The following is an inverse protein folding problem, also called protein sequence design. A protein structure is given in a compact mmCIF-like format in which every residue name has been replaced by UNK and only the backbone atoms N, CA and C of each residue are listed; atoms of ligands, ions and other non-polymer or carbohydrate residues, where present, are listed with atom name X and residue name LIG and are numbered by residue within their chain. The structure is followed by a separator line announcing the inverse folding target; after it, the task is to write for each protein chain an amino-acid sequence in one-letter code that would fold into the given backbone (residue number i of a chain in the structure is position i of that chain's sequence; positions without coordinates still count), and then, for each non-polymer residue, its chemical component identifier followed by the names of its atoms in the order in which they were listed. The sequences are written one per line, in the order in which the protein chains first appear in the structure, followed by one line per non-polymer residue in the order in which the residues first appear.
data_IF_771744453904
#
_entry.id   IF_771744453904
#
_cell.length_a   1.000
_cell.length_b   1.000
_cell.length_c   1.000
_cell.angle_alpha   90.00
_cell.angle_beta   90.00
_cell.angle_gamma   90.00
#
_symmetry.space_group_name_H-M   'P 1'
#
loop_
_entity.id
_entity.type
_entity.pdbx_description
1 polymer ?
#
# COMPACT_ATOMS: atom_id res chain seq x y z
N UNK A 1 -55.55 -52.87 75.11
CA UNK A 1 -55.19 -51.54 74.55
C UNK A 1 -53.76 -51.05 75.42
N UNK A 2 -52.53 -51.55 75.79
CA UNK A 2 -51.82 -51.72 74.30
C UNK A 2 -51.44 -50.21 73.42
N UNK A 3 -50.21 -50.02 73.63
CA UNK A 3 -49.77 -48.79 72.06
C UNK A 3 -50.02 -47.87 72.27
N UNK A 4 -49.24 -47.00 71.74
CA UNK A 4 -47.83 -46.35 71.43
C UNK A 4 -47.55 -45.36 71.02
N UNK A 5 -46.74 -44.49 71.36
CA UNK A 5 -45.63 -43.71 71.20
C UNK A 5 -45.66 -43.80 70.25
N UNK A 6 -45.22 -41.87 69.51
CA UNK A 6 -44.66 -41.33 68.03
C UNK A 6 -44.08 -40.61 68.67
N UNK A 7 -42.29 -40.48 68.13
CA UNK A 7 -41.58 -39.91 68.17
C UNK A 7 -41.73 -38.62 67.28
N UNK A 8 -41.18 -37.60 67.60
CA UNK A 8 -40.69 -36.25 66.78
C UNK A 8 -39.37 -36.78 66.03
N UNK A 9 -39.05 -37.19 65.03
CA UNK A 9 -37.88 -37.18 63.99
C UNK A 9 -37.89 -36.21 62.97
N UNK A 10 -36.70 -35.08 63.22
CA UNK A 10 -36.14 -34.37 62.61
C UNK A 10 -35.50 -34.63 61.64
N UNK A 11 -35.86 -34.44 60.41
CA UNK A 11 -34.81 -34.88 59.25
C UNK A 11 -33.90 -33.56 58.49
N UNK A 12 -32.90 -33.21 59.03
CA UNK A 12 -31.56 -32.41 58.48
C UNK A 12 -31.18 -32.77 57.09
N UNK A 13 -32.28 -32.19 55.64
CA UNK A 13 -31.82 -32.46 54.59
C UNK A 13 -30.86 -31.51 54.24
N UNK A 14 -28.87 -32.22 54.44
CA UNK A 14 -28.31 -31.08 53.87
C UNK A 14 -28.26 -31.30 52.39
N UNK A 15 -29.04 -30.45 51.62
CA UNK A 15 -28.26 -30.13 50.13
C UNK A 15 -26.56 -29.64 50.17
N UNK A 16 -26.21 -30.62 48.84
CA UNK A 16 -24.95 -30.24 48.52
C UNK A 16 -25.37 -29.65 46.97
N UNK A 17 -25.56 -28.43 46.88
CA UNK A 17 -24.99 -27.99 45.96
C UNK A 17 -23.70 -27.97 44.95
N UNK A 18 -23.80 -28.35 44.47
CA UNK A 18 -22.71 -28.53 43.10
C UNK A 18 -22.51 -26.96 42.60
N UNK A 19 -21.65 -25.95 42.88
CA UNK A 19 -21.45 -25.20 42.14
C UNK A 19 -20.71 -25.24 41.34
N UNK A 20 -20.65 -25.25 40.17
CA UNK A 20 -20.30 -25.53 38.63
C UNK A 20 -20.07 -23.75 38.22
N UNK A 21 -18.67 -23.67 38.93
CA UNK A 21 -17.61 -22.64 38.47
C UNK A 21 -17.22 -22.88 36.65
N UNK A 22 -18.37 -22.22 35.70
CA UNK A 22 -18.16 -21.96 34.58
C UNK A 22 -17.21 -20.73 34.90
N UNK A 23 -15.30 -21.34 34.19
CA UNK A 23 -14.71 -20.76 34.16
C UNK A 23 -14.82 -20.12 32.32
N UNK A 24 -15.16 -18.85 32.52
CA UNK A 24 -15.67 -18.20 31.13
C UNK A 24 -14.11 -17.40 31.22
N UNK A 25 -13.52 -18.31 30.37
CA UNK A 25 -11.87 -17.74 29.82
C UNK A 25 -12.46 -16.64 28.62
N UNK A 26 -12.40 -15.17 29.55
CA UNK A 26 -12.45 -14.14 28.96
C UNK A 26 -11.42 -13.81 27.90
N UNK A 27 -11.15 -14.50 26.81
CA UNK A 27 -10.00 -14.02 25.53
C UNK A 27 -10.69 -12.78 25.64
N UNK A 28 -9.32 -11.86 25.68
CA UNK A 28 -9.15 -10.26 25.31
C UNK A 28 -9.81 -10.30 23.56
N UNK A 29 -10.54 -9.68 23.30
CA UNK A 29 -10.41 -9.55 21.51
C UNK A 29 -9.32 -9.56 21.03
N UNK A 30 -8.77 -9.91 19.96
CA UNK A 30 -7.42 -9.62 19.26
C UNK A 30 -7.67 -8.37 18.68
N UNK A 31 -6.63 -7.97 18.47
CA UNK A 31 -6.06 -6.22 17.86
C UNK A 31 -6.40 -6.83 16.15
N UNK A 32 -6.64 -5.76 15.92
CA UNK A 32 -6.62 -5.56 14.01
C UNK A 32 -4.47 -6.01 13.64
N UNK A 33 -3.75 -5.53 14.73
CA UNK A 33 -2.37 -5.84 14.25
C UNK A 33 -2.27 -7.66 14.74
N UNK A 34 -2.63 -8.35 15.86
CA UNK A 34 -2.67 -9.28 16.06
C UNK A 34 -3.34 -10.67 15.00
N UNK A 35 -4.59 -10.06 14.71
CA UNK A 35 -5.11 -10.55 13.18
C UNK A 35 -4.35 -10.76 12.32
N UNK A 36 -3.81 -9.61 11.86
CA UNK A 36 -3.38 -9.26 10.41
C UNK A 36 -1.97 -10.41 10.74
N UNK A 37 -0.85 -10.20 12.03
CA UNK A 37 0.05 -10.76 12.39
C UNK A 37 -0.16 -12.30 12.22
N UNK A 38 -1.12 -12.73 12.60
CA UNK A 38 -1.40 -14.09 12.44
C UNK A 38 -1.78 -14.83 11.30
N UNK A 39 -2.11 -13.80 10.48
CA UNK A 39 -2.32 -14.60 8.95
C UNK A 39 -1.14 -14.42 7.99
N UNK A 40 -0.30 -13.51 8.30
CA UNK A 40 1.05 -13.04 7.81
C UNK A 40 2.36 -13.56 7.99
N UNK A 41 2.80 -13.56 9.45
CA UNK A 41 3.68 -13.93 10.09
C UNK A 41 4.13 -15.04 9.32
N UNK A 42 3.86 -16.10 8.61
CA UNK A 42 4.81 -17.54 8.02
C UNK A 42 5.24 -16.84 7.05
N UNK A 43 4.45 -16.13 5.66
CA UNK A 43 5.18 -15.76 4.81
C UNK A 43 6.15 -14.40 4.86
N UNK A 44 6.43 -13.70 5.53
CA UNK A 44 6.76 -12.66 6.13
C UNK A 44 8.52 -12.87 6.79
N UNK A 45 7.73 -13.79 7.33
CA UNK A 45 9.08 -14.28 7.84
C UNK A 45 10.24 -15.31 7.05
N UNK A 46 9.62 -15.97 6.15
CA UNK A 46 10.21 -16.36 5.10
C UNK A 46 10.82 -15.75 4.40
N UNK A 47 10.16 -14.65 3.87
CA UNK A 47 10.59 -13.41 2.55
C UNK A 47 12.03 -13.02 3.10
N UNK A 48 11.44 -12.41 4.79
CA UNK A 48 12.48 -11.42 5.80
C UNK A 48 13.99 -12.27 5.53
N UNK A 49 13.62 -13.90 6.08
CA UNK A 49 14.86 -13.82 5.72
C UNK A 49 15.86 -14.59 4.80
N UNK A 50 15.05 -14.81 3.42
CA UNK A 50 15.61 -14.35 1.70
C UNK A 50 16.30 -13.07 2.24
N UNK A 51 15.93 -12.52 2.13
CA UNK A 51 16.78 -10.83 2.34
C UNK A 51 17.76 -10.78 3.50
N UNK A 52 17.91 -11.18 4.27
CA UNK A 52 18.94 -10.91 5.50
C UNK A 52 20.36 -11.04 4.75
N UNK A 53 20.86 -11.38 3.55
CA UNK A 53 21.87 -11.36 3.07
C UNK A 53 22.01 -10.53 1.86
N UNK A 54 20.83 -9.62 2.02
CA UNK A 54 20.69 -9.45 0.55
C UNK A 54 21.77 -7.71 -0.19
N UNK A 55 22.71 -7.27 -0.80
CA UNK A 55 23.38 -6.71 -0.66
C UNK A 55 22.43 -5.19 -1.11
N UNK A 56 22.74 -4.16 -0.57
CA UNK A 56 22.19 -2.54 -1.19
C UNK A 56 22.63 -2.05 -2.47
N UNK A 57 21.49 -2.46 -3.15
CA UNK A 57 21.40 -1.93 -5.00
C UNK A 57 20.42 -0.67 -5.66
N UNK A 58 21.02 0.70 -5.82
CA UNK A 58 20.49 1.56 -6.28
C UNK A 58 20.66 1.88 -7.53
N UNK A 59 19.71 3.15 -8.06
CA UNK A 59 19.76 3.57 -9.55
C UNK A 59 20.85 3.44 -9.77
N UNK A 60 22.41 4.91 -9.24
CA UNK A 60 23.54 4.25 -9.87
C UNK A 60 23.63 3.19 -10.34
N UNK A 61 23.44 1.95 -10.03
CA UNK A 61 23.86 0.88 -10.49
C UNK A 61 23.66 0.51 -12.09
N UNK A 62 22.31 1.38 -12.56
CA UNK A 62 22.29 0.82 -14.04
C UNK A 62 22.29 2.38 -14.79
N UNK A 63 23.09 2.18 -15.79
CA UNK A 63 23.03 3.21 -16.35
C UNK A 63 21.76 3.35 -17.65
N UNK A 64 21.53 4.57 -17.81
CA UNK A 64 20.10 4.65 -18.57
C UNK A 64 20.67 5.43 -20.08
N UNK A 65 21.53 4.97 -20.97
CA UNK A 65 22.33 6.04 -22.28
C UNK A 65 21.09 6.57 -22.86
N UNK A 66 19.86 6.50 -22.32
CA UNK A 66 18.78 7.47 -23.01
C UNK A 66 18.03 8.53 -21.73
N UNK A 67 19.06 8.74 -20.92
CA UNK A 67 18.49 9.44 -19.80
C UNK A 67 19.25 11.11 -20.14
N UNK A 68 18.75 12.25 -19.78
CA UNK A 68 19.29 13.57 -20.01
C UNK A 68 20.08 13.99 -18.37
N UNK A 69 19.38 13.16 -17.99
CA UNK A 69 20.13 13.10 -16.36
C UNK A 69 21.27 12.59 -15.46
N UNK A 70 22.35 12.66 -14.50
CA UNK A 70 23.04 12.20 -13.82
C UNK A 70 22.67 10.49 -13.42
N UNK A 71 23.50 10.40 -13.37
CA UNK A 71 23.53 8.56 -12.14
C UNK A 71 22.42 8.66 -10.82
N UNK A 72 22.25 9.68 -10.34
CA UNK A 72 21.75 10.42 -9.20
C UNK A 72 20.44 10.31 -10.08
N UNK A 73 19.80 10.58 -11.13
CA UNK A 73 18.39 10.55 -11.69
C UNK A 73 17.83 9.55 -11.77
N UNK A 74 16.59 9.55 -11.32
CA UNK A 74 15.72 8.33 -11.59
C UNK A 74 15.05 8.76 -12.83
N UNK A 75 15.35 7.42 -13.68
CA UNK A 75 14.87 7.76 -15.04
C UNK A 75 13.99 6.16 -15.51
N UNK A 76 13.06 6.43 -16.24
CA UNK A 76 11.97 5.81 -16.53
C UNK A 76 11.34 6.15 -18.09
N UNK A 77 10.48 5.60 -18.73
CA UNK A 77 10.04 5.30 -20.18
C UNK A 77 8.33 5.13 -19.95
N UNK A 78 7.58 6.07 -20.64
CA UNK A 78 6.40 5.83 -20.59
C UNK A 78 6.23 4.90 -21.16
N UNK A 79 4.94 4.11 -20.65
CA UNK A 79 5.15 2.87 -20.35
C UNK A 79 4.47 2.03 -22.32
N UNK A 80 3.33 2.97 -22.31
CA UNK A 80 2.51 2.61 -23.44
C UNK A 80 3.28 3.69 -24.78
N UNK A 81 4.25 3.97 -24.64
CA UNK A 81 4.99 4.60 -26.24
C UNK A 81 5.34 3.59 -27.01
N UNK A 82 5.22 3.77 -27.99
CA UNK A 82 6.06 2.77 -29.12
C UNK A 82 6.49 3.35 -30.33
N UNK A 83 7.70 2.79 -30.78
CA UNK A 83 8.18 3.01 -32.33
C UNK A 83 7.01 2.91 -33.20
N UNK A 84 7.23 3.88 -34.25
CA UNK A 84 5.99 4.45 -35.13
C UNK A 84 6.50 3.83 -36.14
N UNK A 85 5.68 2.38 -36.85
CA UNK A 85 6.61 1.28 -37.81
C UNK A 85 6.52 2.05 -38.75
N UNK A 86 5.54 3.17 -39.62
CA UNK A 86 5.78 3.63 -40.53
C UNK A 86 6.97 4.98 -40.82
N UNK A 87 7.54 5.52 -39.93
CA UNK A 87 8.49 6.49 -39.68
C UNK A 87 9.37 5.81 -38.37
N UNK A 88 9.95 5.35 -38.34
CA UNK A 88 11.02 4.53 -37.43
C UNK A 88 12.11 6.05 -36.56
N UNK A 89 12.36 6.74 -37.62
CA UNK A 89 13.16 8.03 -36.79
C UNK A 89 12.20 9.04 -35.85
N UNK A 90 10.98 8.91 -36.16
CA UNK A 90 9.64 9.88 -35.52
C UNK A 90 9.17 9.57 -33.90
N UNK A 91 9.01 10.72 -33.56
CA UNK A 91 8.66 10.51 -32.40
C UNK A 91 7.50 9.38 -31.54
N UNK A 92 7.46 9.05 -30.52
CA UNK A 92 6.89 7.69 -30.24
C UNK A 92 5.34 7.72 -30.17
N UNK A 93 5.06 6.86 -30.54
CA UNK A 93 3.29 7.21 -30.98
C UNK A 93 2.97 5.60 -29.23
N UNK A 94 1.16 6.63 -28.88
CA UNK A 94 1.01 5.96 -27.94
C UNK A 94 0.17 4.94 -27.93
N UNK A 95 -0.39 3.65 -27.66
CA UNK A 95 -1.06 2.46 -27.49
C UNK A 95 -1.33 1.87 -26.18
N UNK A 96 -2.51 2.49 -25.48
CA UNK A 96 -2.93 2.26 -24.44
C UNK A 96 -2.71 1.08 -23.68
N UNK A 97 -2.45 0.75 -22.26
CA UNK A 97 -2.93 -0.77 -21.96
C UNK A 97 -1.69 -1.39 -22.70
N UNK A 98 -0.94 -1.53 -23.67
CA UNK A 98 0.04 -2.34 -24.09
C UNK A 98 1.72 -1.21 -23.87
N UNK A 99 2.18 -1.95 -22.62
CA UNK A 99 3.33 -1.79 -21.97
C UNK A 99 4.76 -2.33 -23.39
N UNK A 100 5.61 -1.43 -23.60
CA UNK A 100 6.77 -1.42 -24.85
C UNK A 100 7.92 -2.67 -24.10
N UNK A 101 8.27 -3.54 -24.29
CA UNK A 101 9.05 -4.29 -23.77
C UNK A 101 10.32 -3.68 -23.53
N UNK A 102 10.79 -2.71 -24.74
CA UNK A 102 11.84 -2.17 -24.86
C UNK A 102 12.30 -0.93 -24.36
N UNK A 103 11.39 -0.88 -23.25
CA UNK A 103 11.58 0.30 -22.03
C UNK A 103 12.18 -0.11 -21.11
N UNK A 104 13.31 1.02 -20.57
CA UNK A 104 14.06 0.94 -19.75
C UNK A 104 13.15 0.73 -18.29
N UNK A 105 13.71 -0.06 -17.87
CA UNK A 105 12.87 -0.17 -16.48
C UNK A 105 13.61 -0.68 -15.14
N UNK A 106 14.91 -0.47 -15.39
CA UNK A 106 15.70 -0.80 -14.28
C UNK A 106 16.02 -0.48 -13.04
N UNK A 107 15.74 0.96 -13.37
CA UNK A 107 15.34 1.92 -11.86
C UNK A 107 14.41 1.43 -11.03
N UNK A 108 13.00 1.50 -12.37
CA UNK A 108 12.03 0.85 -11.19
C UNK A 108 12.14 -0.54 -10.61
N UNK A 109 12.81 -1.65 -11.29
CA UNK A 109 13.11 -2.92 -10.40
C UNK A 109 13.78 -2.94 -9.37
N UNK A 110 14.73 -1.82 -9.31
CA UNK A 110 15.40 -1.67 -7.99
C UNK A 110 14.58 -1.17 -6.86
N UNK A 111 13.93 0.11 -7.02
CA UNK A 111 12.95 0.70 -6.07
C UNK A 111 12.20 -0.24 -5.80
N UNK A 112 11.77 -1.43 -6.92
CA UNK A 112 10.83 -2.19 -6.26
C UNK A 112 11.37 -3.06 -5.21
N UNK A 113 12.63 -3.38 -5.94
CA UNK A 113 13.42 -4.21 -4.54
C UNK A 113 13.49 -3.91 -3.59
N UNK A 114 13.93 -2.87 -3.59
CA UNK A 114 14.12 -2.02 -2.11
C UNK A 114 12.77 -1.78 -1.02
N UNK A 115 11.73 -1.28 -1.96
CA UNK A 115 10.73 -1.67 -0.88
C UNK A 115 10.09 -2.96 -1.10
N UNK A 116 10.61 -4.33 -1.48
CA UNK A 116 9.81 -5.33 -1.13
C UNK A 116 11.12 -5.90 0.14
N UNK A 117 12.49 -5.78 0.47
CA UNK A 117 13.23 -5.83 1.31
C UNK A 117 12.72 -4.98 2.57
N UNK A 118 12.57 -3.49 2.19
CA UNK A 118 12.11 -3.21 3.11
C UNK A 118 10.42 -3.23 3.97
N UNK A 119 9.65 -3.78 3.35
CA UNK A 119 8.88 -4.21 3.79
C UNK A 119 8.72 -5.32 4.49
N UNK A 120 9.14 -6.59 3.71
CA UNK A 120 10.20 -8.09 4.51
C UNK A 120 10.74 -7.32 6.02
N UNK A 121 11.61 -6.69 5.71
CA UNK A 121 12.28 -6.71 7.38
C UNK A 121 11.68 -5.91 8.66
N UNK A 122 11.06 -5.24 8.07
CA UNK A 122 10.53 -4.44 9.08
C UNK A 122 9.46 -4.86 9.48
N UNK A 123 8.84 -5.54 8.59
CA UNK A 123 7.73 -6.31 9.51
C UNK A 123 7.60 -7.40 10.25
N UNK A 124 8.76 -8.31 9.55
CA UNK A 124 9.34 -9.10 10.32
C UNK A 124 9.58 -8.74 11.76
N UNK A 125 10.40 -7.75 11.82
CA UNK A 125 10.68 -6.39 13.16
C UNK A 125 9.75 -6.66 13.95
N UNK A 126 8.20 -6.19 13.47
CA UNK A 126 7.11 -5.94 14.07
C UNK A 126 6.31 -7.25 14.63
N UNK A 127 6.91 -8.17 14.58
CA UNK A 127 6.53 -9.56 14.93
C UNK A 127 6.90 -10.53 15.59
N UNK A 128 8.61 -10.65 15.39
CA UNK A 128 9.60 -11.21 16.10
C UNK A 128 10.64 -10.29 17.09
N UNK A 129 10.51 -8.41 17.02
CA UNK A 129 11.34 -7.74 17.46
C UNK A 129 12.63 -8.17 18.08
N UNK A 130 13.37 -8.90 16.56
CA UNK A 130 14.82 -9.48 16.27
C UNK A 130 15.18 -8.51 15.54
N UNK A 131 16.31 -7.57 16.12
CA UNK A 131 17.11 -6.85 15.40
C UNK A 131 17.69 -7.03 14.57
N UNK A 132 17.97 -8.34 14.14
CA UNK A 132 18.72 -8.40 13.00
C UNK A 132 18.16 -8.17 11.39
N UNK A 133 16.90 -7.85 11.67
CA UNK A 133 15.70 -7.59 10.81
C UNK A 133 16.45 -5.97 10.31
N UNK A 134 16.22 -5.07 11.41
CA UNK A 134 16.95 -3.60 11.37
C UNK A 134 18.30 -3.44 10.56
N UNK A 135 19.11 -4.54 11.41
CA UNK A 135 20.54 -4.06 11.12
C UNK A 135 20.51 -4.54 9.73
N UNK A 136 19.96 -5.87 8.90
CA UNK A 136 19.94 -5.93 7.53
C UNK A 136 19.48 -4.71 6.79
N UNK A 137 18.29 -4.11 7.43
CA UNK A 137 17.42 -2.94 6.32
C UNK A 137 18.57 -1.57 6.57
N UNK A 138 19.57 -1.09 7.23
CA UNK A 138 19.88 -0.04 7.26
C UNK A 138 20.52 0.18 6.39
N UNK A 139 21.85 -0.46 5.72
CA UNK A 139 22.85 -0.53 4.72
C UNK A 139 21.78 0.31 3.24
N UNK A 140 20.57 -0.42 3.41
CA UNK A 140 19.77 -0.16 2.31
C UNK A 140 18.96 1.39 2.26
N UNK A 141 18.79 1.55 3.09
CA UNK A 141 18.19 2.78 3.59
C UNK A 141 19.32 3.93 3.22
N UNK A 142 20.37 3.90 3.84
CA UNK A 142 21.61 4.80 4.01
C UNK A 142 22.12 4.62 2.66
N UNK A 143 22.08 3.46 1.45
CA UNK A 143 22.65 3.24 0.22
C UNK A 143 21.67 4.49 -0.57
N UNK A 144 20.39 3.99 -0.78
CA UNK A 144 19.31 4.95 -1.19
C UNK A 144 19.35 6.87 -1.27
N UNK A 145 19.35 6.59 0.09
CA UNK A 145 18.55 8.16 0.71
C UNK A 145 20.17 8.93 0.96
N UNK A 146 21.32 8.53 1.43
CA UNK A 146 22.19 8.95 2.16
C UNK A 146 23.57 9.09 1.81
N UNK A 147 24.42 8.10 1.24
CA UNK A 147 25.35 7.70 0.57
C UNK A 147 25.44 8.67 -0.88
N UNK A 148 26.57 9.61 -0.73
CA UNK A 148 26.82 10.54 -1.80
C UNK A 148 27.21 9.89 -3.27
N UNK A 149 27.62 8.77 -2.97
CA UNK A 149 28.06 7.65 -4.38
C UNK A 149 26.78 7.03 -4.82
N UNK A 150 25.62 6.72 -4.16
CA UNK A 150 24.75 6.04 -4.20
C UNK A 150 23.07 6.66 -4.24
N UNK A 151 23.80 7.17 -3.75
CA UNK A 151 21.66 8.52 -3.47
C UNK A 151 20.95 8.47 -4.41
N UNK A 152 19.72 8.36 -4.74
CA UNK A 152 18.97 9.26 -5.38
C UNK A 152 18.74 10.67 -5.45
N UNK A 153 18.54 11.21 -6.71
CA UNK A 153 17.90 12.87 -6.16
C UNK A 153 16.57 12.62 -5.72
N UNK A 154 16.29 13.57 -4.78
CA UNK A 154 14.62 13.65 -4.07
C UNK A 154 14.09 14.06 -5.51
N UNK A 155 14.20 14.11 -6.52
CA UNK A 155 13.22 14.33 -7.59
C UNK A 155 12.61 13.62 -8.76
N UNK A 156 11.83 13.83 -9.52
CA UNK A 156 11.64 13.07 -10.80
C UNK A 156 11.68 13.43 -11.83
N UNK A 157 12.34 14.48 -12.38
CA UNK A 157 12.98 15.42 -13.61
C UNK A 157 12.32 14.06 -14.75
N UNK A 158 13.40 12.92 -14.91
CA UNK A 158 13.59 12.10 -15.91
C UNK A 158 12.93 10.78 -16.11
N UNK A 159 11.48 10.97 -15.51
CA UNK A 159 10.25 9.94 -14.84
C UNK A 159 9.41 9.84 -16.36
N UNK A 160 9.64 8.50 -16.85
CA UNK A 160 8.50 8.17 -18.21
C UNK A 160 8.82 9.23 -19.55
N UNK A 161 9.62 9.08 -19.27
CA UNK A 161 10.26 9.99 -20.87
C UNK A 161 9.68 9.46 -22.00
N UNK A 162 9.55 10.19 -22.86
CA UNK A 162 9.24 10.01 -24.32
C UNK A 162 9.79 10.06 -25.50
N UNK A 163 10.75 9.21 -26.13
CA UNK A 163 11.22 9.19 -27.35
C UNK A 163 11.17 10.64 -28.55
N UNK A 164 11.73 11.35 -28.45
CA UNK A 164 11.07 12.60 -29.45
C UNK A 164 9.87 13.36 -29.70
N UNK A 165 10.00 13.48 -27.83
CA UNK A 165 8.80 14.27 -27.44
C UNK A 165 9.26 15.21 -25.83
N UNK A 166 9.84 13.88 -25.14
CA UNK A 166 10.07 14.83 -23.53
C UNK A 166 10.83 14.10 -22.87
N UNK A 167 11.95 14.44 -22.11
CA UNK A 167 12.66 14.04 -21.43
C UNK A 167 12.31 13.50 -19.85
N UNK A 168 11.14 13.95 -19.45
CA UNK A 168 10.46 13.68 -18.13
C UNK A 168 8.98 14.15 -18.56
N UNK A 169 7.77 13.71 -17.21
CA UNK A 169 7.12 14.49 -17.14
C UNK A 169 6.66 14.07 -15.59
N UNK A 170 4.92 14.81 -15.41
CA UNK A 170 4.27 14.23 -13.92
C UNK A 170 3.38 13.25 -13.78
N UNK A 171 3.02 12.43 -15.12
CA UNK A 171 2.36 10.98 -15.01
C UNK A 171 3.59 9.85 -14.68
N UNK A 172 4.98 10.36 -14.72
CA UNK A 172 6.20 9.76 -14.37
C UNK A 172 6.21 9.20 -12.75
N UNK A 173 5.58 10.17 -11.81
CA UNK A 173 5.53 10.39 -10.03
C UNK A 173 5.00 9.10 -9.65
N UNK A 174 3.69 8.32 -10.74
CA UNK A 174 3.33 7.12 -10.09
C UNK A 174 4.82 5.96 -10.42
N UNK A 175 5.46 6.25 -10.54
CA UNK A 175 6.80 5.66 -10.67
C UNK A 175 7.41 4.96 -9.08
N UNK A 176 7.12 5.67 -8.19
CA UNK A 176 8.02 6.17 -6.99
C UNK A 176 6.90 5.81 -5.64
N UNK A 177 5.51 5.39 -6.18
CA UNK A 177 4.51 4.57 -5.01
C UNK A 177 5.31 3.76 -4.40
N UNK A 178 6.42 2.94 -4.96
CA UNK A 178 6.87 1.86 -4.12
C UNK A 178 8.01 2.26 -3.08
N UNK A 179 8.63 3.65 -2.94
CA UNK A 179 8.87 4.41 -1.90
C UNK A 179 7.65 4.60 -0.52
N UNK A 180 6.47 4.10 -0.85
CA UNK A 180 5.46 4.41 0.18
C UNK A 180 5.91 3.29 1.24
N UNK A 181 5.93 1.75 1.29
CA UNK A 181 6.16 0.97 2.11
C UNK A 181 7.75 1.14 2.65
N UNK A 182 8.53 1.68 2.15
CA UNK A 182 9.93 2.36 2.48
C UNK A 182 9.89 3.32 3.55
N UNK A 183 9.42 4.40 3.13
CA UNK A 183 8.56 5.50 4.04
C UNK A 183 8.29 4.37 5.69
N UNK A 184 7.42 3.95 5.57
CA UNK A 184 6.72 3.01 6.37
C UNK A 184 7.54 2.23 7.11
N UNK A 185 8.33 1.98 6.36
CA UNK A 185 9.54 0.65 7.50
C UNK A 185 10.52 1.63 7.82
N UNK A 186 10.79 2.95 7.19
CA UNK A 186 11.65 4.14 7.47
C UNK A 186 11.32 4.29 9.02
N UNK A 187 9.82 4.33 9.12
CA UNK A 187 9.23 4.40 10.55
C UNK A 187 9.44 3.42 11.71
N UNK A 188 9.20 2.23 11.20
CA UNK A 188 9.74 1.44 11.93
C UNK A 188 11.28 1.43 12.53
N UNK A 189 11.96 1.65 11.62
CA UNK A 189 13.63 1.54 11.65
C UNK A 189 14.09 2.76 13.27
N UNK A 190 13.36 3.98 12.98
CA UNK A 190 13.33 4.80 13.65
C UNK A 190 12.77 4.58 14.95
N UNK A 191 11.49 3.93 15.42
CA UNK A 191 10.60 3.15 16.49
C UNK A 191 11.54 2.58 17.28
N UNK A 192 12.70 1.30 16.22
CA UNK A 192 13.44 0.30 17.19
C UNK A 192 14.66 0.95 17.93
N UNK A 193 15.01 2.62 17.66
CA UNK A 193 16.45 2.66 18.24
C UNK A 193 17.13 2.72 17.93
N UNK A 194 17.60 1.57 16.75
CA UNK A 194 18.72 0.78 16.55
C UNK A 194 19.23 1.77 15.27
N UNK A 195 18.80 2.68 15.26
CA UNK A 195 19.78 3.82 13.85
C UNK A 195 19.99 5.28 14.48
N UNK A 196 20.81 6.11 15.03
CA UNK A 196 21.49 7.27 15.24
C UNK A 196 20.47 8.18 14.48
N UNK A 197 19.93 8.90 16.10
CA UNK A 197 19.22 10.17 15.51
C UNK A 197 19.98 11.08 14.21
N UNK A 198 21.03 11.42 14.17
CA UNK A 198 21.47 12.17 13.03
C UNK A 198 21.89 11.55 11.36
N UNK A 199 21.89 10.00 11.62
CA UNK A 199 21.77 9.21 10.44
C UNK A 199 19.78 9.09 9.78
N UNK A 200 19.26 9.38 11.04
CA UNK A 200 17.56 8.91 10.98
C UNK A 200 17.04 10.14 10.45
N UNK A 201 17.48 11.31 10.93
CA UNK A 201 17.11 13.05 9.99
C UNK A 201 17.66 13.19 8.52
N UNK A 202 18.87 12.05 8.71
CA UNK A 202 19.86 12.41 7.03
C UNK A 202 18.42 11.66 5.88
N UNK A 203 18.19 10.71 6.27
CA UNK A 203 17.12 9.81 5.75
C UNK A 203 15.58 10.55 5.39
N UNK A 204 14.72 11.14 6.87
CA UNK A 204 14.17 12.03 7.29
C UNK A 204 14.16 13.16 5.94
N UNK A 205 15.52 13.93 6.04
CA UNK A 205 15.75 15.02 4.91
C UNK A 205 15.32 14.75 3.63
N UNK A 206 15.37 13.71 3.03
CA UNK A 206 15.44 12.77 1.90
C UNK A 206 14.15 13.23 1.45
N UNK A 207 12.93 12.86 2.14
CA UNK A 207 11.76 12.54 1.99
C UNK A 207 11.38 13.84 2.28
N UNK A 208 11.40 14.68 3.10
CA UNK A 208 11.03 16.09 3.16
C UNK A 208 11.26 17.08 2.01
N UNK A 209 12.66 16.73 1.44
CA UNK A 209 12.76 17.67 0.12
C UNK A 209 12.39 17.07 -0.93
N UNK A 210 11.73 15.92 -1.11
CA UNK A 210 11.34 14.95 -2.83
C UNK A 210 9.64 15.61 -2.17
N UNK A 211 9.16 15.46 -1.08
CA UNK A 211 7.80 15.94 -0.58
C UNK A 211 7.43 17.29 -0.92
N UNK A 212 8.71 17.93 -0.74
CA UNK A 212 8.67 19.77 -1.17
C UNK A 212 8.57 19.96 -2.71
N UNK A 213 9.42 18.89 -3.31
CA UNK A 213 9.64 18.50 -4.68
C UNK A 213 7.84 18.42 -5.80
N UNK A 214 7.70 17.61 -4.88
CA UNK A 214 6.10 16.59 -5.64
C UNK A 214 4.77 17.51 -5.11
N UNK A 215 5.23 18.68 -4.39
CA UNK A 215 3.85 19.96 -3.81
C UNK A 215 4.34 21.13 -4.36
N UNK A 216 5.01 21.60 -4.96
CA UNK A 216 5.76 22.66 -5.64
C UNK A 216 5.90 22.67 -7.34
N UNK A 217 6.89 22.04 -7.33
CA UNK A 217 7.04 21.29 -9.01
C UNK A 217 6.02 20.96 -10.02
N UNK A 218 5.94 21.94 -11.09
CA UNK A 218 5.16 21.86 -12.29
C UNK A 218 4.73 19.93 -12.57
N UNK A 219 5.57 19.33 -12.26
CA UNK A 219 5.44 17.81 -12.67
C UNK A 219 4.31 17.30 -11.24
N UNK A 220 4.94 18.31 -10.09
CA UNK A 220 4.07 17.62 -9.04
C UNK A 220 2.87 17.98 -9.10
N UNK A 221 2.10 19.29 -9.12
CA UNK A 221 1.00 19.68 -9.72
C UNK A 221 0.11 18.83 -10.64
N UNK A 222 1.03 18.68 -11.84
CA UNK A 222 0.49 17.69 -13.31
C UNK A 222 -0.40 17.13 -12.75
N UNK A 223 0.70 16.37 -11.93
CA UNK A 223 0.27 14.79 -11.38
C UNK A 223 -1.09 14.71 -10.17
N UNK A 224 -0.88 15.67 -8.81
CA UNK A 224 -1.94 16.23 -8.38
C UNK A 224 -3.51 16.12 -9.17
N UNK A 225 -3.15 17.00 -9.92
CA UNK A 225 -4.26 17.53 -10.60
C UNK A 225 -4.75 16.42 -11.84
N UNK A 226 -4.06 15.62 -12.03
CA UNK A 226 -4.73 14.58 -13.37
C UNK A 226 -6.20 14.43 -13.15
N UNK A 227 -6.51 13.66 -11.91
CA UNK A 227 -8.09 13.55 -11.86
C UNK A 227 -8.63 12.29 -11.93
N UNK A 228 -7.68 11.04 -11.73
CA UNK A 228 -7.53 9.40 -11.78
C UNK A 228 -6.89 8.96 -10.95
N UNK A 229 -6.61 7.51 -10.99
CA UNK A 229 -5.72 6.88 -9.91
C UNK A 229 -4.36 8.13 -10.05
N UNK A 230 -3.64 8.66 -10.76
CA UNK A 230 -2.34 9.40 -10.66
C UNK A 230 -2.38 10.24 -9.47
N UNK A 231 -3.78 10.61 -9.17
CA UNK A 231 -3.77 11.88 -8.29
C UNK A 231 -3.62 11.63 -6.78
N UNK A 232 -4.93 10.02 -7.16
CA UNK A 232 -4.50 9.62 -5.53
C UNK A 232 -3.54 8.75 -5.16
N UNK A 233 -2.36 8.51 -6.01
CA UNK A 233 -0.95 7.86 -5.98
C UNK A 233 -0.62 8.93 -5.30
N UNK A 234 -0.48 10.21 -5.65
CA UNK A 234 0.20 11.37 -5.61
C UNK A 234 -0.42 11.81 -3.95
N UNK A 235 -0.98 11.87 -3.63
CA UNK A 235 -1.82 12.15 -2.06
C UNK A 235 -1.38 10.84 -1.23
N UNK A 236 -1.32 9.80 -1.99
CA UNK A 236 -0.89 8.63 -0.58
C UNK A 236 1.07 8.56 -0.81
N UNK A 237 1.46 8.77 -1.55
CA UNK A 237 2.73 9.51 -1.65
C UNK A 237 3.05 10.62 -0.49
N UNK A 238 2.38 11.71 -1.21
CA UNK A 238 3.19 12.87 0.08
C UNK A 238 2.32 12.79 1.43
N UNK A 239 1.26 12.01 1.63
CA UNK A 239 0.48 11.47 2.98
C UNK A 239 1.84 10.48 3.65
N UNK A 240 2.35 9.58 3.05
CA UNK A 240 3.17 8.74 3.79
C UNK A 240 4.45 9.38 3.58
N UNK A 241 4.67 9.86 3.46
CA UNK A 241 5.90 10.77 4.03
C UNK A 241 5.77 11.98 4.93
N UNK A 242 5.39 12.37 4.96
CA UNK A 242 4.73 13.91 5.61
C UNK A 242 4.73 12.83 7.23
N UNK A 243 4.00 11.68 7.10
CA UNK A 243 3.81 10.93 8.21
C UNK A 243 5.35 10.96 9.08
N UNK A 244 6.38 10.39 7.87
CA UNK A 244 7.43 9.90 8.32
C UNK A 244 8.33 11.01 9.28
N UNK A 245 8.01 12.20 8.26
CA UNK A 245 8.39 13.45 8.39
C UNK A 245 8.14 14.42 9.79
N UNK A 246 6.76 14.10 9.85
CA UNK A 246 5.81 14.51 10.56
C UNK A 246 5.41 15.81 10.28
N UNK A 247 5.20 16.11 9.11
CA UNK A 247 4.66 17.04 8.30
C UNK A 247 2.89 17.35 8.98
N UNK A 248 2.51 17.72 9.66
CA UNK A 248 1.07 17.78 9.74
C UNK A 248 0.11 18.91 8.64
N UNK A 249 1.03 19.67 8.47
CA UNK A 249 0.02 20.15 7.07
C UNK A 249 -0.28 19.62 6.54
N UNK A 250 1.03 18.88 5.32
CA UNK A 250 0.91 18.07 4.58
C UNK A 250 -0.54 16.81 4.80
N UNK A 251 -0.69 16.53 5.84
CA UNK A 251 -1.39 15.43 6.51
C UNK A 251 -2.48 15.90 6.52
N UNK A 252 -2.97 17.09 6.89
CA UNK A 252 -4.30 18.05 6.52
C UNK A 252 -4.87 18.18 5.65
N UNK A 253 -3.81 18.77 4.63
CA UNK A 253 -3.89 19.23 3.26
C UNK A 253 -4.11 17.45 2.55
N UNK A 254 -3.61 16.44 2.44
CA UNK A 254 -3.98 15.20 1.72
C UNK A 254 -5.38 14.64 2.39
N UNK A 255 -5.83 15.26 3.47
CA UNK A 255 -7.63 14.74 4.06
C UNK A 255 -8.02 15.52 3.62
N UNK A 256 -7.90 16.72 3.72
CA UNK A 256 -8.83 17.73 2.73
C UNK A 256 -8.98 17.48 0.82
N UNK A 257 -7.93 17.12 0.58
CA UNK A 257 -7.74 16.94 -1.07
C UNK A 257 -8.59 15.36 -1.16
N UNK A 258 -8.52 14.38 -0.13
CA UNK A 258 -9.09 13.39 -0.33
C UNK A 258 -10.93 13.61 0.27
N UNK A 259 -11.18 14.64 0.54
CA UNK A 259 -12.71 14.61 0.99
C UNK A 259 -13.71 15.84 0.39
N UNK A 260 -12.62 16.61 -0.52
CA UNK A 260 -13.46 17.90 -1.45
C UNK A 260 -12.70 17.57 -2.71
N UNK A 261 -11.95 16.80 -2.94
CA UNK A 261 -11.57 16.35 -4.60
C UNK A 261 -11.87 15.28 -5.10
N UNK A 262 -10.66 14.05 -4.37
CA UNK A 262 -10.61 12.67 -4.94
C UNK A 262 -11.64 12.02 -5.00
N UNK A 263 -11.98 11.49 -3.19
CA UNK A 263 -13.43 10.91 -3.50
C UNK A 263 -15.08 11.89 -4.24
N UNK A 264 -15.20 12.83 -4.15
CA UNK A 264 -16.38 13.27 -4.78
C UNK A 264 -16.36 13.57 -6.14
N UNK A 265 -15.04 13.44 -6.71
CA UNK A 265 -14.98 14.20 -8.21
C UNK A 265 -14.64 12.65 -9.10
N UNK A 266 -13.95 11.57 -8.55
CA UNK A 266 -13.39 10.02 -8.96
C UNK A 266 -14.43 9.18 -9.11
N UNK A 267 -15.54 9.42 -8.03
CA UNK A 267 -16.60 8.15 -7.74
C UNK A 267 -17.65 8.25 -8.53
N UNK A 268 -18.63 7.21 -8.95
CA UNK A 268 -19.48 7.59 -9.33
C UNK A 268 -20.52 7.11 -8.41
N UNK A 269 -22.03 7.07 -8.89
CA UNK A 269 -22.99 6.98 -7.21
C UNK A 269 -23.21 5.71 -7.45
N UNK A 270 -22.66 4.77 -7.97
CA UNK A 270 -22.56 3.19 -7.82
C UNK A 270 -21.27 3.20 -7.67
N UNK A 271 -20.45 3.75 -6.78
CA UNK A 271 -19.28 3.43 -6.50
C UNK A 271 -17.67 3.05 -7.18
N UNK A 272 -18.29 2.71 -8.49
CA UNK A 272 -17.81 2.79 -9.56
C UNK A 272 -16.33 4.07 -9.76
N UNK A 273 -15.05 4.10 -10.37
CA UNK A 273 -14.20 5.27 -10.55
C UNK A 273 -14.58 4.82 -12.37
N UNK A 274 -15.37 5.56 -13.18
CA UNK A 274 -15.26 5.31 -14.78
C UNK A 274 -14.24 6.03 -15.23
N UNK A 275 -13.08 6.79 -14.83
CA UNK A 275 -11.85 7.13 -15.68
C UNK A 275 -11.00 5.82 -15.81
N UNK A 276 -11.30 4.95 -14.99
CA UNK A 276 -10.90 3.67 -14.62
C UNK A 276 -11.10 2.24 -15.43
N UNK A 277 -12.34 2.44 -15.20
CA UNK A 277 -13.20 1.59 -16.36
C UNK A 277 -13.52 2.18 -17.71
N UNK A 278 -12.78 3.44 -18.52
CA UNK A 278 -12.75 3.57 -19.31
C UNK A 278 -11.45 3.13 -20.24
N UNK A 279 -10.31 2.54 -19.08
CA UNK A 279 -9.63 1.76 -19.74
C UNK A 279 -8.88 0.63 -20.12
N UNK A 280 -7.98 0.62 -20.51
CA UNK A 280 -8.12 -0.97 -21.27
C UNK A 280 -8.10 -2.38 -20.78
N UNK A 281 -7.50 -1.75 -19.53
CA UNK A 281 -7.59 -2.62 -18.51
C UNK A 281 -8.35 -2.09 -16.96
N UNK A 282 -9.72 -2.46 -17.38
CA UNK A 282 -10.73 -1.46 -16.50
C UNK A 282 -10.62 -2.15 -15.35
N UNK A 283 -10.42 -3.42 -14.87
CA UNK A 283 -10.42 -4.45 -14.00
C UNK A 283 -9.02 -3.99 -12.57
N UNK A 284 -7.49 -4.09 -13.14
CA UNK A 284 -6.83 -4.03 -12.53
C UNK A 284 -6.96 -2.65 -12.29
N UNK A 285 -7.26 -1.29 -13.26
CA UNK A 285 -6.79 -0.03 -12.65
C UNK A 285 -8.35 0.33 -11.36
N UNK A 286 -9.54 -0.49 -12.18
CA UNK A 286 -10.41 -0.10 -10.69
C UNK A 286 -9.94 -0.86 -9.19
N UNK A 287 -9.44 -2.14 -8.87
CA UNK A 287 -8.54 -2.20 -8.55
C UNK A 287 -7.48 -1.83 -7.59
N UNK A 288 -6.67 -1.11 -8.40
CA UNK A 288 -5.21 -0.39 -8.27
C UNK A 288 -5.86 0.97 -7.78
N UNK A 289 -6.72 1.58 -8.07
CA UNK A 289 -7.61 3.00 -7.60
C UNK A 289 -8.29 2.51 -6.63
N UNK A 290 -8.79 2.05 -6.15
CA UNK A 290 -9.97 1.48 -4.87
C UNK A 290 -8.49 0.92 -4.16
N UNK A 291 -7.14 0.18 -4.10
CA UNK A 291 -6.52 -0.02 -2.98
C UNK A 291 -5.70 1.12 -2.73
N UNK A 292 -5.16 2.01 -3.47
CA UNK A 292 -4.62 3.71 -3.32
C UNK A 292 -5.38 4.60 -2.46
N UNK A 293 -7.12 4.69 -2.51
CA UNK A 293 -7.96 5.40 -1.86
C UNK A 293 -7.85 4.83 -0.40
N UNK A 294 -7.93 3.60 -0.52
CA UNK A 294 -7.86 2.91 1.44
C UNK A 294 -6.51 2.91 1.70
N UNK A 295 -5.48 3.02 1.06
CA UNK A 295 -3.81 3.54 1.50
C UNK A 295 -3.71 4.77 1.94
N UNK A 296 -4.51 5.49 1.10
CA UNK A 296 -4.49 6.80 1.34
C UNK A 296 -5.39 7.03 2.87
N UNK A 297 -6.70 6.52 2.88
CA UNK A 297 -7.39 6.86 4.08
C UNK A 297 -7.43 6.44 5.26
N UNK A 298 -5.93 5.04 5.20
CA UNK A 298 -5.29 4.32 6.13
C UNK A 298 -4.11 5.48 6.65
N UNK A 299 -3.55 5.79 6.14
CA UNK A 299 -2.77 7.19 6.29
C UNK A 299 -3.23 7.99 7.03
N UNK A 300 -3.82 8.81 6.80
CA UNK A 300 -4.49 10.07 7.19
C UNK A 300 -5.50 10.31 7.90
N UNK A 301 -6.53 9.43 8.48
CA UNK A 301 -7.55 8.86 9.13
C UNK A 301 -7.02 9.16 10.67
N UNK A 302 -7.83 9.58 11.36
CA UNK A 302 -7.77 10.50 12.93
C UNK A 302 -9.17 9.60 13.29
N UNK A 303 -9.05 9.55 15.04
CA UNK A 303 -10.30 9.19 15.66
C UNK A 303 -11.22 10.26 15.19
N UNK A 304 -10.78 12.04 14.99
CA UNK A 304 -11.92 12.75 14.80
C UNK A 304 -11.71 12.87 13.31
N UNK A 305 -11.26 12.34 12.61
CA UNK A 305 -11.74 12.20 10.64
C UNK A 305 -11.45 11.21 10.52
N UNK A 306 -12.54 10.10 10.18
CA UNK A 306 -12.73 8.83 10.45
C UNK A 306 -12.89 8.85 8.99
N UNK A 307 -11.96 8.68 7.57
CA UNK A 307 -12.51 8.91 6.45
C UNK A 307 -12.73 7.55 5.68
N UNK A 308 -12.96 6.49 6.57
CA UNK A 308 -13.49 4.92 6.10
C UNK A 308 -15.05 5.28 6.35
N UNK A 309 -15.28 6.56 7.51
CA UNK A 309 -17.03 6.49 7.71
C UNK A 309 -17.21 7.67 6.95
N UNK A 310 -16.60 8.58 6.52
CA UNK A 310 -16.92 9.82 5.82
C UNK A 310 -17.67 9.42 4.88
N UNK A 311 -18.79 10.25 4.08
CA UNK A 311 -19.87 10.40 3.23
C UNK A 311 -19.93 11.62 2.25
N UNK A 312 -19.75 11.60 1.32
CA UNK A 312 -19.98 12.66 0.29
C UNK A 312 -21.95 13.41 0.41
N UNK A 313 -22.22 14.21 0.23
CA UNK A 313 -24.03 14.44 0.49
C UNK A 313 -24.55 13.74 -0.87
N UNK A 314 -24.03 12.94 -1.32
CA UNK A 314 -24.54 12.18 -2.34
C UNK A 314 -24.09 10.97 -2.44
N UNK A 315 -23.71 10.44 -1.01
CA UNK A 315 -23.69 9.12 -0.75
C UNK A 315 -22.49 8.35 -0.92
N UNK A 316 -21.55 8.96 -1.72
CA UNK A 316 -19.99 8.50 -2.42
C UNK A 316 -19.06 8.45 -1.19
N UNK A 317 -18.59 7.18 -0.86
CA UNK A 317 -18.05 6.46 0.39
C UNK A 317 -16.80 5.59 0.23
N UNK A 318 -15.61 5.37 0.90
CA UNK A 318 -14.87 4.14 0.73
C UNK A 318 -15.60 2.69 1.04
N UNK A 319 -16.61 2.54 1.69
CA UNK A 319 -17.36 1.60 2.04
C UNK A 319 -18.33 1.34 0.17
N UNK A 320 -18.89 1.96 -0.31
CA UNK A 320 -19.18 2.50 -1.74
C UNK A 320 -18.68 1.88 -2.45
N UNK A 321 -17.87 2.41 -2.95
CA UNK A 321 -16.42 1.60 -3.82
C UNK A 321 -16.14 0.38 -2.94
N UNK A 322 -16.23 -0.35 -2.19
CA UNK A 322 -15.81 -1.74 -2.23
C UNK A 322 -16.89 -2.17 -2.46
N UNK A 323 -18.16 -2.36 -2.13
CA UNK A 323 -19.20 -2.89 -2.24
C UNK A 323 -19.68 -3.17 -4.27
N UNK A 324 -19.21 -1.47 -4.47
CA UNK A 324 -19.26 -2.13 -6.05
C UNK A 324 -17.81 -2.99 -6.49
N UNK A 325 -17.03 -3.04 -6.06
CA UNK A 325 -16.12 -4.29 -6.55
C UNK A 325 -15.80 -5.09 -6.06
N UNK A 326 -16.58 -5.65 -4.54
CA UNK A 326 -16.52 -7.23 -4.09
C UNK A 326 -17.06 -8.14 -5.16
N UNK A 327 -18.24 -8.00 -5.86
CA UNK A 327 -18.98 -9.03 -6.82
C UNK A 327 -17.74 -9.58 -8.18
N UNK A 328 -17.03 -9.02 -8.18
CA UNK A 328 -15.91 -9.37 -8.93
C UNK A 328 -14.87 -9.67 -8.92
N UNK A 329 -14.57 -9.52 -7.38
CA UNK A 329 -13.38 -9.79 -6.68
C UNK A 329 -13.55 -11.27 -6.12
N UNK A 330 -15.06 -11.53 -5.38
CA UNK A 330 -15.04 -12.72 -5.07
C UNK A 330 -15.43 -14.03 -6.29
N UNK A 331 -15.95 -13.21 -7.35
CA UNK A 331 -16.13 -13.78 -9.15
C UNK A 331 -16.17 -13.43 -9.98
N UNK A 332 -14.76 -13.59 -10.71
CA UNK A 332 -14.50 -13.22 -11.79
C UNK A 332 -15.25 -12.84 -13.10
N UNK A 333 -15.82 -14.12 -13.24
CA UNK A 333 -16.90 -14.10 -13.94
C UNK A 333 -17.61 -13.13 -14.23
N UNK A 334 -18.06 -12.49 -13.01
CA UNK A 334 -19.46 -11.60 -13.02
C UNK A 334 -19.00 -10.22 -13.50
N UNK A 335 -17.31 -9.94 -13.75
CA UNK A 335 -17.50 -8.65 -14.23
C UNK A 335 -17.57 -8.32 -15.68
N UNK A 336 -19.05 -6.92 -15.60
CA UNK A 336 -19.44 -6.79 -17.01
C UNK A 336 -19.09 -5.79 -17.91
N UNK A 337 -17.31 -5.62 -17.84
CA UNK A 337 -16.73 -4.36 -18.53
C UNK A 337 -15.65 -5.47 -19.26
N UNK A 338 -15.06 -4.61 -19.88
CA UNK A 338 -14.13 -5.13 -21.36
C UNK A 338 -13.17 -6.17 -20.08
N UNK A 339 -12.21 -7.34 -20.80
CA UNK A 339 -11.35 -7.99 -19.36
C UNK A 339 -9.89 -6.76 -19.94
N UNK A 340 -8.83 -7.28 -19.42
CA UNK A 340 -7.52 -6.71 -19.19
C UNK A 340 -6.93 -6.74 -20.55
N UNK A 341 -6.54 -6.39 -20.93
CA UNK A 341 -5.62 -6.90 -22.33
C UNK A 341 -4.32 -7.10 -22.25
N UNK A 342 -4.20 -7.44 -20.96
CA UNK A 342 -2.14 -8.39 -20.92
C UNK A 342 -2.77 -9.25 -19.51
N UNK A 343 -3.12 -8.53 -18.77
CA UNK A 343 -2.89 -9.37 -17.45
C UNK A 343 -4.42 -9.50 -17.01
N UNK A 344 -5.42 -10.05 -17.75
CA UNK A 344 -6.45 -10.51 -17.19
C UNK A 344 -6.76 -11.41 -16.20
N UNK A 345 -5.32 -12.59 -16.28
CA UNK A 345 -5.35 -13.98 -15.64
C UNK A 345 -4.75 -13.64 -14.10
N UNK A 346 -3.71 -12.49 -14.07
CA UNK A 346 -3.32 -12.44 -13.12
C UNK A 346 -4.32 -11.51 -11.96
N UNK A 347 -5.47 -10.96 -11.84
CA UNK A 347 -6.27 -10.20 -11.29
C UNK A 347 -7.43 -11.38 -10.78
N UNK A 348 -7.93 -11.33 -9.56
CA UNK A 348 -7.14 -10.29 -8.49
C UNK A 348 -6.27 -11.05 -7.66
N UNK A 349 -5.47 -9.88 -6.73
CA UNK A 349 -4.72 -10.70 -6.11
C UNK A 349 -5.02 -10.36 -4.16
N UNK A 350 -4.24 -10.66 -3.24
CA UNK A 350 -4.41 -10.47 -2.20
C UNK A 350 -4.82 -8.58 -1.58
N UNK A 351 -6.09 -7.85 -2.59
CA UNK A 351 -5.93 -6.77 -2.44
C UNK A 351 -6.35 -6.28 -0.84
N UNK A 352 -5.15 -5.26 -0.64
CA UNK A 352 -5.34 -3.98 0.62
C UNK A 352 -6.99 -3.19 0.81
N UNK A 353 -6.89 -2.89 -0.04
CA UNK A 353 -8.84 -2.39 0.54
C UNK A 353 -9.76 -3.22 0.99
N UNK A 354 -10.02 -4.81 0.84
CA UNK A 354 -10.49 -5.64 1.32
C UNK A 354 -9.92 -6.12 2.42
N UNK A 355 -8.64 -5.70 2.84
CA UNK A 355 -8.32 -6.55 4.21
C UNK A 355 -8.63 -5.18 5.13
N UNK A 356 -8.34 -3.37 4.59
CA UNK A 356 -8.78 -2.67 5.15
C UNK A 356 -10.26 -2.37 5.44
N UNK A 357 -10.83 -2.64 4.19
CA UNK A 357 -11.73 -2.68 4.69
C UNK A 357 -12.89 -4.00 5.22
N UNK A 358 -12.06 -5.23 5.48
CA UNK A 358 -12.51 -5.81 6.93
C UNK A 358 -12.25 -5.68 8.10
N UNK A 359 -10.84 -4.76 8.36
CA UNK A 359 -10.40 -4.52 9.75
C UNK A 359 -11.70 -2.87 10.63
N UNK A 360 -12.00 -2.27 9.47
CA UNK A 360 -13.12 -1.14 9.62
C UNK A 360 -14.16 -1.41 9.47
N UNK A 361 -14.92 -2.22 8.89
CA UNK A 361 -16.31 -2.22 8.93
C UNK A 361 -16.93 -3.33 9.41
N UNK A 362 -15.86 -4.51 10.32
CA UNK A 362 -16.41 -5.62 10.82
C UNK A 362 -17.07 -6.57 10.42
N UNK A 363 -17.09 -6.61 8.90
CA UNK A 363 -17.59 -7.28 7.98
C UNK A 363 -17.07 -8.75 7.53
N UNK A 364 -16.98 -9.45 8.02
CA UNK A 364 -16.83 -11.09 8.00
C UNK A 364 -16.24 -11.41 6.41
N UNK A 365 -17.41 -11.08 5.82
CA UNK A 365 -17.14 -11.47 4.45
C UNK A 365 -15.99 -10.80 3.16
N UNK A 366 -15.59 -9.91 4.01
CA UNK A 366 -14.44 -9.26 3.66
C UNK A 366 -13.05 -9.72 3.76
N UNK A 367 -13.13 -10.45 5.09
CA UNK A 367 -11.69 -11.14 5.61
C UNK A 367 -11.85 -12.45 4.75
N UNK A 368 -13.21 -12.91 4.83
CA UNK A 368 -12.84 -14.50 4.21
C UNK A 368 -12.48 -13.97 2.44
N UNK A 369 -12.68 -13.20 2.08
CA UNK A 369 -12.70 -13.04 0.82
C UNK A 369 -10.80 -13.28 0.50
N UNK A 370 -10.49 -11.46 1.72
CA UNK A 370 -8.85 -11.61 1.78
C UNK A 370 -7.93 -12.63 1.83
N UNK A 371 -8.88 -13.82 2.50
CA UNK A 371 -8.35 -15.25 2.98
C UNK A 371 -7.85 -16.54 1.45
N UNK A 372 -9.13 -16.01 1.05
CA UNK A 372 -8.97 -16.63 -0.34
C UNK A 372 -8.77 -15.90 -1.81
N UNK A 373 -7.92 -14.71 -1.74
CA UNK A 373 -7.74 -14.14 -3.00
C UNK A 373 -6.07 -14.58 -2.88
N UNK A 374 -5.66 -14.44 -4.48
CA UNK A 374 -4.39 -15.31 -5.13
C UNK A 374 -2.67 -14.43 -4.43
N UNK A 375 -2.53 -15.05 -3.85
CA UNK A 375 -1.02 -14.64 -3.45
C UNK A 375 -0.82 -13.37 -4.48
N UNK A 376 0.35 -12.47 -4.48
CA UNK A 376 1.00 -11.65 -5.03
C UNK A 376 1.68 -12.47 -6.04
N UNK A 377 2.00 -12.68 -7.42
CA UNK A 377 2.45 -13.28 -8.27
C UNK A 377 4.00 -12.66 -8.17
N UNK A 378 4.94 -13.06 -8.49
CA UNK A 378 6.43 -12.43 -9.10
C UNK A 378 6.22 -12.60 -10.51
N UNK A 379 5.37 -11.40 -10.64
CA UNK A 379 5.50 -10.80 -12.19
C UNK A 379 5.25 -8.88 -12.09
N UNK A 380 6.45 -8.74 -12.82
CA UNK A 380 7.13 -7.04 -13.20
C UNK A 380 5.69 -6.04 -12.82
N UNK A 381 4.57 -6.21 -13.50
CA UNK A 381 3.28 -5.84 -14.14
C UNK A 381 2.69 -5.64 -12.58
N UNK A 382 2.11 -6.97 -12.31
CA UNK A 382 1.40 -6.83 -11.04
C UNK A 382 2.13 -6.10 -9.95
N UNK A 383 3.65 -6.60 -9.43
CA UNK A 383 4.36 -5.96 -8.45
C UNK A 383 4.19 -4.21 -8.72
N UNK A 384 4.23 -4.03 -10.09
CA UNK A 384 4.61 -2.38 -10.10
C UNK A 384 3.03 -1.88 -9.29
N UNK A 385 2.04 -2.72 -9.91
CA UNK A 385 0.47 -1.71 -9.54
C UNK A 385 -0.16 -2.20 -8.11
N UNK A 386 1.26 -2.95 -7.17
CA UNK A 386 0.78 -3.52 -5.97
C UNK A 386 1.40 -2.61 -5.11
N UNK A 387 1.56 -1.31 -4.98
CA UNK A 387 2.37 -0.60 -4.09
C UNK A 387 2.08 -0.85 -2.34
N UNK A 388 1.09 -1.35 -1.57
CA UNK A 388 1.13 -2.35 -0.23
C UNK A 388 0.99 -3.37 -0.55
N UNK A 389 1.83 -4.42 0.11
CA UNK A 389 2.05 -5.78 -0.18
C UNK A 389 2.77 -6.33 1.39
N UNK A 390 2.39 -5.43 2.44
CA UNK A 390 3.38 -5.78 3.80
C UNK A 390 2.14 -5.11 4.78
N UNK A 391 1.20 -5.62 4.81
CA UNK A 391 -0.30 -4.58 5.78
C UNK A 391 -0.05 -4.38 7.18
N UNK A 392 1.12 -5.36 7.94
CA UNK A 392 1.37 -4.79 9.13
C UNK A 392 2.30 -3.63 9.46
N UNK A 393 2.87 -3.06 8.30
CA UNK A 393 3.38 -1.41 8.27
C UNK A 393 2.30 -0.53 7.85
N UNK A 394 0.76 -1.14 7.96
CA UNK A 394 -0.11 0.29 7.87
C UNK A 394 -0.97 -0.09 8.95
N UNK A 395 -1.24 -0.88 10.25
CA UNK A 395 -1.45 -1.21 11.23
C UNK A 395 -0.96 -0.95 12.46
N UNK A 396 -2.02 -0.41 13.41
CA UNK A 396 -1.44 0.65 14.60
C UNK A 396 -0.99 -1.07 15.34
N UNK A 397 0.34 -1.17 15.90
CA UNK A 397 0.29 -2.29 16.93
C UNK A 397 -0.16 -1.77 18.16
#
# INVERSE_FOLDING_TARGET
MEHLLFKSRFSVEICLGVICIFFLTCSTPKSDFDIVSDLEKTRITEEAHSYLGAQPITITSYIAERSAGSIHDFYSEGDYWWPNPKYPDSAYIRKDGLSNPDNFVAHRKVMIRLSLISGALASAYLVTEDEKYIEALLPHLKAWFVNPNTKMNPNLLYAQAIKGRVTGRGIGIIDTIHLIEVAKATRVVGQSKLISEADFEKIKQWFSDYTNWLTTHSFGKKERDNGNNHSVCWAMQVAAFAELTQDENQLKNCRMFFKDVLLPEQMAEDGSFPKELSRTKPYGYSIFNLDAMFGLAQIVWTEEDNLFFYNTANGKSLKLGLEFLYPYLADKSKWPYQKDVMYWEDWPTKQPSILFGALQYDETRYLTLWKRLPEIPNKQEILRNMPIRYPLLWIKK
#
